data_IF_971464241075
#
_entry.id   IF_971464241075
#
_cell.length_a   1.000
_cell.length_b   1.000
_cell.length_c   1.000
_cell.angle_alpha   90.00
_cell.angle_beta   90.00
_cell.angle_gamma   90.00
#
_symmetry.space_group_name_H-M   'P 1'
#
loop_
_entity.id
_entity.type
_entity.pdbx_description
1 polymer ?
#
# COMPACT_ATOMS: atom_id res chain seq x y z
N UNK A 1 19.48 -12.17 -4.27
CA UNK A 1 19.33 -10.88 -4.29
C UNK A 1 19.87 -9.98 -3.03
N UNK A 2 21.00 -8.91 -3.87
CA UNK A 2 21.34 -7.86 -2.67
C UNK A 2 20.45 -7.23 -1.95
N UNK A 3 20.44 -6.77 -0.48
CA UNK A 3 19.31 -5.89 -0.39
C UNK A 3 19.12 -4.77 -0.45
N UNK A 4 20.21 -3.86 -1.05
CA UNK A 4 19.98 -2.53 -1.85
C UNK A 4 19.17 -2.69 -2.99
N UNK A 5 19.36 -3.88 -4.11
CA UNK A 5 18.84 -4.41 -5.14
C UNK A 5 17.40 -4.71 -4.75
N UNK A 6 17.19 -5.51 -3.94
CA UNK A 6 15.46 -5.83 -3.11
C UNK A 6 15.02 -4.84 -2.51
N UNK A 7 15.27 -3.15 -2.16
CA UNK A 7 14.60 -2.48 -1.73
C UNK A 7 14.38 -1.28 -3.09
N UNK A 8 15.35 -1.30 -4.21
CA UNK A 8 15.45 -0.64 -5.32
C UNK A 8 14.49 -1.47 -6.08
N UNK A 9 14.38 -2.78 -6.32
CA UNK A 9 13.70 -3.87 -6.79
C UNK A 9 12.25 -3.27 -6.52
N UNK A 10 11.65 -3.24 -5.15
CA UNK A 10 10.23 -2.80 -4.73
C UNK A 10 10.18 -1.36 -4.69
N UNK A 11 11.10 -0.66 -3.21
CA UNK A 11 10.62 0.67 -2.83
C UNK A 11 10.65 1.93 -4.13
N UNK A 12 11.85 1.54 -4.61
CA UNK A 12 12.32 2.68 -5.93
C UNK A 12 11.72 2.36 -6.56
N UNK A 13 11.17 1.45 -7.41
CA UNK A 13 10.38 0.76 -8.67
C UNK A 13 9.23 1.24 -8.69
N UNK A 14 7.88 0.94 -6.98
CA UNK A 14 6.99 0.92 -6.93
C UNK A 14 6.68 3.00 -6.96
N UNK A 15 7.88 3.61 -6.00
CA UNK A 15 7.26 4.91 -6.21
C UNK A 15 8.11 5.79 -6.94
N UNK A 16 8.51 5.58 -8.03
CA UNK A 16 9.22 5.97 -8.67
C UNK A 16 9.17 5.72 -9.93
N UNK A 17 9.89 4.71 -11.18
CA UNK A 17 8.82 4.72 -12.43
C UNK A 17 7.60 3.63 -12.77
N UNK A 18 7.11 3.24 -11.80
CA UNK A 18 5.89 2.55 -11.86
C UNK A 18 4.57 3.93 -11.54
N UNK A 19 4.97 4.45 -10.41
CA UNK A 19 3.89 5.81 -9.90
C UNK A 19 4.03 6.74 -10.98
N UNK A 20 5.24 7.22 -12.02
CA UNK A 20 5.30 7.90 -12.78
C UNK A 20 4.36 7.57 -14.28
N UNK A 21 4.97 6.13 -14.69
CA UNK A 21 4.37 5.82 -15.85
C UNK A 21 2.60 5.96 -15.25
N UNK A 22 2.24 5.24 -14.59
CA UNK A 22 0.51 5.46 -14.30
C UNK A 22 0.04 6.75 -14.10
N UNK A 23 0.84 7.64 -13.26
CA UNK A 23 0.08 8.82 -13.44
C UNK A 23 0.27 9.97 -14.59
N UNK A 24 0.98 9.37 -16.15
CA UNK A 24 1.24 9.79 -16.76
C UNK A 24 0.65 9.30 -18.34
N UNK A 25 0.11 7.60 -18.08
CA UNK A 25 -0.12 6.93 -19.44
C UNK A 25 -0.84 5.50 -18.95
N UNK A 26 -1.21 5.66 -17.33
CA UNK A 26 -2.31 4.65 -17.15
C UNK A 26 -1.25 3.44 -16.73
N UNK A 27 -2.21 2.06 -15.64
CA UNK A 27 -1.83 1.13 -15.61
C UNK A 27 -1.02 0.57 -16.46
N UNK A 28 -1.83 0.41 -17.85
CA UNK A 28 -1.77 -0.72 -18.86
C UNK A 28 -0.27 -0.10 -19.22
N UNK A 29 0.02 1.09 -19.46
CA UNK A 29 1.50 1.26 -20.30
C UNK A 29 2.94 0.87 -19.15
N UNK A 30 2.51 0.46 -17.81
CA UNK A 30 3.36 -0.38 -17.44
C UNK A 30 3.18 -1.39 -17.96
N UNK A 31 2.65 -2.49 -17.90
CA UNK A 31 2.53 -3.65 -18.69
C UNK A 31 3.13 -4.20 -20.11
N UNK A 32 2.77 -3.08 -20.99
CA UNK A 32 3.21 -2.57 -22.41
C UNK A 32 4.74 -2.19 -22.57
N UNK A 33 5.06 -1.81 -21.52
CA UNK A 33 6.69 -1.29 -21.38
C UNK A 33 7.38 -2.07 -20.86
N UNK A 34 6.87 -3.38 -20.82
CA UNK A 34 7.79 -4.68 -20.27
C UNK A 34 8.18 -5.35 -21.50
N UNK A 35 9.80 -5.78 -21.19
CA UNK A 35 9.94 -7.25 -22.47
C UNK A 35 8.83 -8.53 -22.19
N UNK A 36 9.05 -9.05 -23.13
CA UNK A 36 8.51 -10.93 -23.24
C UNK A 36 8.39 -11.28 -21.72
N UNK A 37 9.89 -11.28 -21.32
CA UNK A 37 10.09 -11.92 -20.44
C UNK A 37 9.52 -11.42 -19.04
N UNK A 38 9.80 -9.93 -18.99
CA UNK A 38 9.14 -9.22 -18.15
C UNK A 38 7.39 -9.33 -18.22
N UNK A 39 7.06 -9.42 -19.13
CA UNK A 39 5.08 -9.66 -19.18
C UNK A 39 4.76 -11.17 -18.68
N UNK A 40 5.82 -12.06 -18.92
CA UNK A 40 5.38 -13.40 -18.57
C UNK A 40 5.68 -13.33 -16.84
N UNK A 41 6.43 -12.61 -16.43
CA UNK A 41 6.76 -12.49 -14.65
C UNK A 41 6.15 -11.81 -14.22
N UNK A 42 5.17 -10.70 -15.05
CA UNK A 42 4.15 -9.82 -14.36
C UNK A 42 2.63 -10.80 -14.74
N UNK A 43 2.71 -11.38 -15.07
CA UNK A 43 1.49 -12.30 -15.53
C UNK A 43 1.01 -13.23 -13.88
N UNK A 44 2.47 -13.72 -14.14
CA UNK A 44 2.73 -14.69 -12.95
C UNK A 44 2.65 -14.31 -11.45
N UNK A 45 3.12 -13.20 -11.36
CA UNK A 45 2.60 -11.84 -10.03
C UNK A 45 1.26 -11.42 -10.05
N UNK A 46 0.54 -11.55 -11.09
CA UNK A 46 -0.67 -10.57 -10.85
C UNK A 46 -1.60 -11.73 -10.71
N UNK A 47 -1.56 -13.03 -11.72
CA UNK A 47 -2.45 -14.05 -11.69
C UNK A 47 -2.20 -14.77 -10.00
N UNK A 48 -0.91 -14.66 -9.23
CA UNK A 48 -1.30 -15.26 -7.57
C UNK A 48 -1.37 -14.56 -6.81
N UNK A 49 -1.41 -13.28 -6.98
CA UNK A 49 -1.66 -11.96 -6.17
C UNK A 49 -2.78 -11.41 -5.91
N UNK A 50 -3.70 -11.43 -6.91
CA UNK A 50 -4.87 -10.72 -6.83
C UNK A 50 -5.94 -11.09 -6.37
N UNK A 51 -6.60 -12.53 -6.29
CA UNK A 51 -7.13 -13.03 -4.97
C UNK A 51 -6.69 -12.74 -3.54
N UNK A 52 -5.44 -12.81 -3.29
CA UNK A 52 -5.05 -12.86 -1.77
C UNK A 52 -5.54 -11.05 -1.40
N UNK A 53 -4.76 -10.19 -2.53
CA UNK A 53 -5.19 -8.98 -2.21
C UNK A 53 -6.78 -8.78 -1.75
N UNK A 54 -7.42 -9.16 -2.59
CA UNK A 54 -9.06 -8.61 -2.72
C UNK A 54 -9.21 -9.91 -1.42
N UNK A 55 -8.95 -10.27 -0.91
CA UNK A 55 -9.67 -10.95 0.50
C UNK A 55 -9.48 -10.01 1.32
N UNK A 56 -8.15 -9.47 1.76
CA UNK A 56 -7.57 -8.53 2.69
C UNK A 56 -8.13 -7.39 2.42
N UNK A 57 -8.29 -6.73 1.17
CA UNK A 57 -9.24 -5.33 0.71
C UNK A 57 -10.61 -5.85 1.01
N UNK A 58 -11.21 -6.85 0.83
CA UNK A 58 -12.64 -6.95 0.81
C UNK A 58 -12.90 -7.36 2.54
N UNK A 59 -12.19 -7.92 2.93
CA UNK A 59 -12.07 -7.61 5.12
C UNK A 59 -12.40 -6.25 5.56
N UNK A 60 -10.93 -5.34 4.99
CA UNK A 60 -11.11 -4.06 5.40
C UNK A 60 -12.18 -3.28 4.65
N UNK A 61 -12.83 -3.38 3.82
CA UNK A 61 -13.85 -2.25 3.06
C UNK A 61 -15.35 -2.96 3.87
N UNK A 62 -15.60 -3.93 4.30
CA UNK A 62 -16.63 -4.83 5.31
C UNK A 62 -16.24 -4.02 6.81
N UNK A 63 -15.60 -3.61 7.10
CA UNK A 63 -15.01 -3.59 8.38
C UNK A 63 -15.30 -1.86 8.54
N UNK A 64 -15.00 -1.30 7.30
CA UNK A 64 -15.37 0.13 7.36
C UNK A 64 -16.70 0.23 7.34
N UNK A 65 -16.86 -0.37 6.56
CA UNK A 65 -18.73 -0.51 5.68
C UNK A 65 -19.84 -0.16 7.04
N UNK A 66 -19.41 -1.73 8.15
CA UNK A 66 -19.98 -1.96 9.20
C UNK A 66 -19.63 -1.16 10.48
N UNK A 67 -18.86 0.17 10.46
CA UNK A 67 -18.15 0.87 11.55
C UNK A 67 -17.49 0.28 12.54
N UNK A 68 -16.99 -0.80 12.21
CA UNK A 68 -16.27 -1.70 13.49
C UNK A 68 -14.92 -1.31 12.83
N UNK A 69 -14.52 -0.39 11.82
CA UNK A 69 -13.08 0.36 11.98
C UNK A 69 -13.21 1.23 11.96
N UNK A 70 -14.38 2.30 12.13
CA UNK A 70 -14.64 3.21 12.66
C UNK A 70 -14.01 3.48 14.32
N UNK A 71 -14.68 2.40 15.03
CA UNK A 71 -14.75 2.40 16.03
C UNK A 71 -13.51 2.09 16.77
N UNK A 72 -13.25 1.18 16.06
CA UNK A 72 -11.26 0.64 16.53
C UNK A 72 -10.69 1.55 16.71
N UNK A 73 -10.50 2.79 15.32
CA UNK A 73 -10.10 4.42 15.67
C UNK A 73 -10.40 4.88 16.86
N UNK A 74 -11.30 5.00 17.20
CA UNK A 74 -12.15 5.83 18.07
C UNK A 74 -11.27 5.38 19.81
N UNK A 75 -11.04 4.01 19.24
CA UNK A 75 -11.14 3.42 20.66
C UNK A 75 -9.44 3.16 20.89
N UNK A 76 -8.64 3.23 19.46
CA UNK A 76 -7.33 3.51 19.46
C UNK A 76 -6.58 5.07 19.97
N UNK A 77 -7.81 5.83 19.82
CA UNK A 77 -6.97 7.51 19.86
C UNK A 77 -7.46 7.61 21.77
N UNK A 78 -8.26 7.09 22.30
CA UNK A 78 -8.07 6.78 23.54
C UNK A 78 -6.89 6.23 24.63
N UNK A 79 -6.33 5.07 23.74
CA UNK A 79 -5.79 4.36 24.36
C UNK A 79 -3.78 4.99 24.08
N UNK A 80 -4.23 6.33 23.91
CA UNK A 80 -3.11 7.50 23.68
C UNK A 80 -2.56 7.93 24.87
N UNK A 81 -3.61 8.15 25.94
CA UNK A 81 -3.86 9.08 27.11
C UNK A 81 -3.74 8.32 28.23
N UNK A 82 -3.56 9.20 29.05
CA UNK A 82 -3.85 8.48 30.39
C UNK A 82 -4.50 9.68 30.85
N UNK A 83 -5.41 9.15 31.76
CA UNK A 83 -6.92 9.81 31.85
C UNK A 83 -6.56 10.82 33.07
N UNK A 84 -7.05 12.45 32.81
CA UNK A 84 -6.68 13.38 33.65
C UNK A 84 -8.10 13.49 34.10
N UNK A 85 -8.19 13.74 35.52
CA UNK A 85 -9.28 13.58 36.37
C UNK A 85 -9.01 15.65 36.77
N UNK A 86 -9.71 16.29 36.39
CA UNK A 86 -9.91 17.36 36.97
C UNK A 86 -10.89 17.85 38.16
N UNK A 87 -10.11 17.32 39.40
CA UNK A 87 -10.64 18.22 40.58
C UNK A 87 -9.49 17.97 41.67
N UNK A 88 -9.01 19.60 41.89
CA UNK A 88 -8.23 19.69 42.91
C UNK A 88 -6.98 18.44 43.31
N UNK A 89 -5.65 18.86 42.94
CA UNK A 89 -4.00 18.57 43.68
C UNK A 89 -3.73 17.31 43.59
N UNK A 90 -3.47 16.32 43.09
CA UNK A 90 -2.52 15.57 42.84
C UNK A 90 -2.31 14.76 41.93
N UNK A 91 -1.19 15.50 40.75
CA UNK A 91 -0.61 14.71 39.31
C UNK A 91 -0.30 13.92 39.71
N UNK A 92 -1.20 12.90 40.30
CA UNK A 92 -0.97 11.34 39.72
C UNK A 92 -1.38 10.79 38.53
N UNK A 93 -0.22 10.30 37.26
CA UNK A 93 -0.59 9.45 36.26
C UNK A 93 -1.43 8.86 36.81
N UNK A 94 -3.02 8.83 36.38
CA UNK A 94 -3.64 7.81 36.74
C UNK A 94 -4.38 7.03 35.44
N UNK A 95 -3.14 6.60 34.97
CA UNK A 95 -3.71 4.78 33.66
C UNK A 95 -5.40 5.03 33.84
N UNK A 96 -5.43 4.52 32.46
CA UNK A 96 -6.83 4.51 32.09
C UNK A 96 -7.29 2.96 32.45
N UNK A 97 -8.11 2.58 33.56
CA UNK A 97 -8.15 0.84 33.30
C UNK A 97 -7.09 0.24 34.57
N UNK A 98 -5.68 1.78 35.25
CA UNK A 98 -4.56 0.87 35.12
C UNK A 98 -3.64 -0.15 33.61
N UNK A 99 -4.02 0.60 33.06
CA UNK A 99 -3.07 0.35 31.72
C UNK A 99 -2.22 1.97 31.56
N UNK A 100 -0.96 1.62 30.65
CA UNK A 100 -0.15 2.95 30.27
C UNK A 100 -0.63 3.52 29.22
N UNK A 101 0.11 4.20 28.70
CA UNK A 101 -0.32 5.15 27.51
C UNK A 101 0.20 4.40 26.42
N UNK A 102 -0.01 4.45 25.19
CA UNK A 102 0.48 3.37 24.34
C UNK A 102 0.38 4.54 22.62
N UNK A 103 1.24 5.08 22.37
CA UNK A 103 1.46 6.79 21.65
C UNK A 103 1.82 5.79 20.19
N UNK A 104 1.80 5.76 18.70
CA UNK A 104 2.32 5.19 17.89
C UNK A 104 3.69 5.32 17.62
N UNK A 105 4.59 4.33 17.68
CA UNK A 105 5.68 4.36 17.17
C UNK A 105 5.95 4.23 15.81
N UNK A 106 7.64 4.16 15.36
CA UNK A 106 8.27 3.87 14.59
C UNK A 106 8.00 2.78 13.25
N UNK A 107 8.20 3.09 12.76
CA UNK A 107 7.89 2.36 11.66
C UNK A 107 8.76 1.50 10.12
N UNK A 108 9.73 2.93 10.73
CA UNK A 108 10.88 2.46 9.50
C UNK A 108 12.40 2.35 10.14
N UNK A 109 12.40 1.74 11.37
CA UNK A 109 13.59 1.51 12.07
C UNK A 109 14.16 0.02 11.88
N UNK A 110 13.16 -0.32 11.09
CA UNK A 110 13.77 -2.09 10.49
C UNK A 110 14.24 -2.46 9.41
N UNK A 111 14.96 -3.14 9.11
CA UNK A 111 16.03 -3.63 8.02
C UNK A 111 15.80 -2.98 6.78
N UNK A 112 14.72 -3.32 6.53
CA UNK A 112 14.77 -2.70 4.98
C UNK A 112 14.71 -0.92 4.63
N UNK A 113 14.45 -0.55 5.48
CA UNK A 113 14.56 0.80 5.95
C UNK A 113 15.63 1.59 6.67
N UNK A 114 16.43 1.10 7.06
CA UNK A 114 18.19 1.18 7.11
C UNK A 114 18.46 0.98 6.00
N UNK A 115 18.50 -0.27 5.70
CA UNK A 115 18.77 -0.10 3.69
C UNK A 115 18.58 0.78 2.45
N UNK A 116 17.25 1.51 2.65
CA UNK A 116 16.78 2.31 2.24
C UNK A 116 17.10 3.73 2.47
N UNK A 117 17.44 3.94 3.74
CA UNK A 117 18.57 5.03 4.28
C UNK A 117 19.77 5.35 3.03
N UNK A 118 20.35 4.05 3.38
CA UNK A 118 21.78 3.90 2.32
C UNK A 118 21.74 4.01 1.09
N UNK A 119 20.56 3.57 0.24
CA UNK A 119 20.45 3.68 -0.81
C UNK A 119 20.02 4.78 -1.37
N UNK A 120 19.09 5.98 -0.60
CA UNK A 120 18.73 7.28 -1.04
C UNK A 120 20.21 7.68 -0.84
N UNK A 121 21.04 8.07 -0.13
CA UNK A 121 22.08 8.31 0.14
C UNK A 121 22.94 8.18 -1.12
N UNK A 122 23.24 7.32 -1.68
CA UNK A 122 23.70 7.31 -2.75
C UNK A 122 23.39 7.45 -4.14
N UNK A 123 21.83 7.65 -4.27
CA UNK A 123 20.99 7.73 -5.32
C UNK A 123 21.18 9.18 -6.02
N UNK A 124 21.36 9.11 -7.29
CA UNK A 124 21.36 9.94 -8.52
C UNK A 124 19.80 11.18 -8.03
N UNK A 125 19.92 12.30 -8.07
CA UNK A 125 18.93 13.20 -8.50
C UNK A 125 17.90 13.00 -9.66
N UNK A 126 16.96 12.40 -9.61
CA UNK A 126 15.65 12.25 -10.43
C UNK A 126 15.93 10.97 -10.70
N UNK A 127 16.60 9.44 -10.61
CA UNK A 127 16.54 8.58 -10.00
C UNK A 127 14.73 8.25 -10.03
N UNK A 128 14.37 6.80 -11.29
CA UNK A 128 13.05 6.90 -11.04
C UNK A 128 13.42 5.08 -10.80
N UNK A 129 14.50 4.38 -10.01
CA UNK A 129 14.45 3.30 -9.91
C UNK A 129 14.40 2.11 -10.91
N UNK A 130 14.63 0.69 -11.13
CA UNK A 130 14.45 -0.40 -11.96
C UNK A 130 12.94 -0.40 -11.54
N UNK A 131 12.49 -1.07 -13.04
CA UNK A 131 10.67 -1.50 -13.44
C UNK A 131 11.10 -2.79 -13.34
N UNK A 132 10.29 -3.28 -12.07
CA UNK A 132 10.13 -4.68 -12.08
C UNK A 132 8.58 -5.35 -11.91
N UNK A 133 8.07 -6.50 -12.67
CA UNK A 133 6.93 -6.72 -12.73
C UNK A 133 6.17 -6.74 -11.82
N UNK A 134 6.64 -7.48 -10.58
CA UNK A 134 5.55 -7.91 -9.14
C UNK A 134 5.08 -7.03 -8.68
N UNK A 135 3.90 -6.03 -9.24
CA UNK A 135 2.54 -5.44 -8.73
C UNK A 135 1.31 -5.18 -9.30
N UNK A 136 0.49 -5.85 -8.81
CA UNK A 136 -1.24 -4.84 -9.31
C UNK A 136 -2.22 -5.35 -8.63
N UNK A 137 -3.19 -4.55 -8.61
CA UNK A 137 -4.52 -5.61 -8.30
C UNK A 137 -5.81 -3.90 -7.52
N UNK A 138 -6.87 -3.54 -8.79
CA UNK A 138 -7.84 -3.12 -7.86
C UNK A 138 -9.22 -3.35 -8.58
N UNK A 139 -10.35 -3.86 -7.13
CA UNK A 139 -11.07 -3.92 -8.26
C UNK A 139 -12.76 -3.95 -7.53
N UNK A 140 -12.41 -3.66 -5.87
CA UNK A 140 -13.45 -4.16 -4.76
C UNK A 140 -14.70 -3.13 -5.14
N UNK A 141 -13.70 -2.11 -5.12
CA UNK A 141 -14.57 -0.38 -4.90
C UNK A 141 -15.97 -0.59 -6.01
N UNK A 142 -15.24 -0.93 -7.69
CA UNK A 142 -16.73 -0.98 -7.90
C UNK A 142 -17.76 -1.84 -7.82
N UNK A 143 -17.61 -3.36 -7.48
CA UNK A 143 -18.59 -3.94 -6.53
C UNK A 143 -19.40 -3.31 -5.70
N UNK A 144 -18.98 -3.16 -4.64
CA UNK A 144 -19.52 -2.13 -3.72
C UNK A 144 -20.21 -0.61 -4.21
N UNK A 145 -20.20 -0.20 -5.71
CA UNK A 145 -20.88 0.66 -5.99
C UNK A 145 -20.44 1.81 -5.66
N UNK A 146 -19.22 2.35 -5.77
CA UNK A 146 -18.18 3.36 -6.00
C UNK A 146 -18.29 4.23 -7.61
N UNK A 147 -18.40 5.14 -7.42
CA UNK A 147 -18.37 5.91 -9.04
C UNK A 147 -17.16 5.89 -9.53
N UNK A 148 -16.83 6.03 -10.92
CA UNK A 148 -14.95 5.83 -11.03
C UNK A 148 -14.60 7.04 -11.24
N UNK A 149 -14.92 8.20 -11.04
CA UNK A 149 -13.94 9.23 -10.25
C UNK A 149 -13.29 9.11 -8.80
N UNK A 150 -14.66 8.60 -7.99
CA UNK A 150 -13.73 7.95 -6.32
C UNK A 150 -12.92 6.80 -6.47
N UNK A 151 -13.18 5.98 -7.09
CA UNK A 151 -12.19 4.84 -7.33
C UNK A 151 -11.06 5.13 -7.83
N UNK A 152 -11.06 6.07 -8.86
CA UNK A 152 -9.98 6.23 -9.68
C UNK A 152 -9.15 7.20 -8.70
N UNK A 153 -9.43 8.34 -8.10
CA UNK A 153 -8.88 9.16 -7.40
C UNK A 153 -7.77 8.50 -5.63
N UNK A 154 -8.98 7.59 -5.64
CA UNK A 154 -8.41 6.78 -3.87
C UNK A 154 -7.91 5.92 -4.26
N UNK A 155 -7.80 5.50 -5.47
CA UNK A 155 -7.03 3.80 -5.60
C UNK A 155 -5.82 4.38 -6.49
N UNK A 156 -5.77 5.07 -7.55
CA UNK A 156 -4.92 5.77 -8.54
C UNK A 156 -4.26 7.14 -8.38
N UNK A 157 -4.73 8.06 -8.24
CA UNK A 157 -4.35 9.00 -8.32
C UNK A 157 -3.56 9.28 -7.21
N UNK A 158 -4.70 9.21 -6.17
CA UNK A 158 -4.08 10.02 -4.81
C UNK A 158 -2.71 8.88 -4.92
N UNK A 159 -2.28 7.77 -4.45
CA UNK A 159 -1.27 6.82 -4.56
C UNK A 159 0.20 7.55 -5.48
N UNK A 160 -0.59 7.63 -6.88
CA UNK A 160 0.99 7.81 -7.76
C UNK A 160 1.50 9.53 -7.78
N UNK A 161 0.45 10.34 -7.95
CA UNK A 161 0.58 11.82 -7.18
C UNK A 161 0.72 12.50 -6.11
N UNK A 162 0.21 12.04 -5.11
CA UNK A 162 0.44 12.31 -3.90
C UNK A 162 1.37 11.52 -3.08
N UNK A 163 1.02 10.28 -2.77
CA UNK A 163 1.37 9.66 -1.47
C UNK A 163 2.78 9.04 -1.73
N UNK A 164 3.05 8.31 -2.56
CA UNK A 164 4.04 7.50 -3.18
C UNK A 164 5.23 8.49 -3.16
N UNK A 165 5.40 9.61 -3.96
CA UNK A 165 6.89 10.74 -4.09
C UNK A 165 7.21 10.87 -2.52
N UNK A 166 6.06 11.41 -1.62
CA UNK A 166 6.32 11.47 -0.07
C UNK A 166 7.71 9.88 0.24
N UNK A 167 7.02 8.58 -0.06
CA UNK A 167 7.94 7.46 0.21
C UNK A 167 8.88 7.41 -0.56
N UNK A 168 8.97 8.08 -1.92
CA UNK A 168 9.63 7.68 -3.07
C UNK A 168 11.40 8.58 -1.99
N UNK A 169 10.90 10.09 -1.80
CA UNK A 169 11.53 11.07 -1.07
C UNK A 169 12.66 10.92 0.10
N UNK A 170 11.45 10.03 1.31
CA UNK A 170 12.21 9.90 2.60
C UNK A 170 12.08 8.65 3.13
N UNK A 171 11.30 7.89 2.05
CA UNK A 171 10.46 6.26 3.17
C UNK A 171 9.59 6.24 3.65
N UNK A 172 8.70 4.86 4.40
CA UNK A 172 7.50 5.05 4.20
C UNK A 172 7.04 5.69 5.58
N UNK A 173 7.68 5.67 6.40
CA UNK A 173 7.53 6.71 7.64
C UNK A 173 6.89 8.38 7.16
N UNK A 174 8.20 8.58 6.14
CA UNK A 174 7.85 10.30 5.48
C UNK A 174 6.38 10.11 4.86
N UNK A 175 6.15 8.81 4.05
CA UNK A 175 4.81 9.22 3.37
C UNK A 175 3.67 8.85 4.94
N UNK A 176 3.70 7.96 5.36
CA UNK A 176 2.68 7.53 6.56
C UNK A 176 2.24 8.36 7.39
N UNK A 177 3.38 8.39 8.16
CA UNK A 177 3.22 9.08 9.55
C UNK A 177 3.09 11.31 8.98
N UNK A 178 2.93 11.28 7.66
CA UNK A 178 2.73 12.79 7.63
C UNK A 178 1.11 12.84 6.97
N UNK A 179 0.32 11.46 7.39
CA UNK A 179 -1.06 11.39 7.15
C UNK A 179 -1.71 11.49 8.45
N UNK A 180 -3.24 11.50 7.83
CA UNK A 180 -3.92 11.66 9.66
C UNK A 180 -3.83 10.40 10.32
N UNK A 181 -4.01 11.21 11.98
CA UNK A 181 -4.09 9.47 12.91
C UNK A 181 -4.70 8.80 12.05
N UNK A 182 -5.86 8.58 11.62
CA UNK A 182 -6.47 7.37 10.64
C UNK A 182 -6.21 6.45 9.83
N UNK A 183 -5.67 7.49 9.05
CA UNK A 183 -4.62 6.56 8.38
C UNK A 183 -3.44 6.20 8.89
N UNK A 184 -2.69 6.72 10.18
CA UNK A 184 -1.25 6.06 10.73
C UNK A 184 -2.19 4.79 11.17
N UNK A 185 -3.07 4.96 11.99
CA UNK A 185 -3.46 3.61 12.31
C UNK A 185 -4.16 2.43 11.65
N UNK A 186 -5.01 2.68 10.73
CA UNK A 186 -5.25 1.96 9.43
C UNK A 186 -3.69 0.95 8.67
N UNK A 187 -2.56 2.27 8.22
CA UNK A 187 -2.12 1.90 7.94
C UNK A 187 -1.05 0.65 8.46
N UNK A 188 -0.79 0.58 10.21
CA UNK A 188 -0.45 0.17 11.00
C UNK A 188 -0.87 -1.18 11.65
N UNK A 189 -2.15 -1.24 11.44
CA UNK A 189 -3.26 -2.35 11.10
C UNK A 189 -3.18 -3.26 10.03
N UNK A 190 -3.22 -3.19 8.91
CA UNK A 190 -3.50 -3.52 7.43
C UNK A 190 -2.73 -3.74 6.89
N UNK A 191 -1.35 -3.04 7.16
CA UNK A 191 0.07 -3.75 6.56
C UNK A 191 0.45 -5.06 6.62
N UNK A 192 0.42 -5.70 7.83
CA UNK A 192 1.23 -6.89 8.42
C UNK A 192 -0.08 -8.07 7.31
N UNK A 193 -1.49 -7.55 7.26
CA UNK A 193 -2.12 -8.43 6.98
C UNK A 193 -1.66 -8.59 5.22
N UNK A 194 -1.43 -7.69 4.27
CA UNK A 194 -1.24 -7.71 3.14
C UNK A 194 0.48 -8.43 2.78
N UNK A 195 1.01 -8.24 3.96
CA UNK A 195 2.60 -9.09 4.19
C UNK A 195 2.28 -10.48 4.30
N UNK A 196 1.67 -10.81 5.17
CA UNK A 196 1.06 -12.02 5.57
C UNK A 196 0.58 -13.12 3.94
N UNK A 197 -0.44 -12.11 3.41
CA UNK A 197 -1.31 -13.07 3.03
C UNK A 197 -0.51 -12.89 1.40
N UNK A 198 0.09 -12.08 1.26
CA UNK A 198 0.91 -12.63 -0.08
C UNK A 198 2.43 -13.97 0.18
N UNK A 199 2.68 -13.69 1.42
CA UNK A 199 3.62 -14.68 1.83
C UNK A 199 2.83 -16.39 1.99
N UNK A 200 1.90 -16.28 2.29
CA UNK A 200 1.27 -17.67 2.77
C UNK A 200 0.53 -18.01 1.63
N UNK A 201 -0.21 -17.34 0.65
CA UNK A 201 -0.68 -17.69 -0.81
C UNK A 201 -0.07 -17.67 -1.65
N UNK A 202 0.23 -16.14 -2.18
CA UNK A 202 0.69 -15.77 -3.65
C UNK A 202 1.92 -16.43 -3.87
N UNK A 203 3.20 -16.47 -2.62
CA UNK A 203 4.36 -16.23 -2.96
C UNK A 203 4.31 -17.75 -3.26
N UNK A 204 3.82 -18.54 -2.62
CA UNK A 204 3.48 -20.07 -2.20
C UNK A 204 2.77 -20.46 -3.70
N UNK A 205 2.20 -20.10 -4.45
CA UNK A 205 1.81 -20.19 -5.70
C UNK A 205 2.42 -19.75 -6.98
N UNK A 206 3.23 -19.12 -6.99
CA UNK A 206 4.47 -18.64 -7.43
C UNK A 206 5.53 -19.89 -7.90
N UNK A 207 5.63 -19.92 -6.13
CA UNK A 207 6.71 -21.08 -6.06
C UNK A 207 6.66 -22.64 -6.79
N UNK A 208 4.91 -22.99 -6.14
CA UNK A 208 4.24 -24.14 -6.84
C UNK A 208 4.28 -23.92 -8.62
N UNK A 209 4.25 -22.80 -9.08
CA UNK A 209 4.42 -23.03 -10.75
C UNK A 209 2.82 -23.14 -10.99
N UNK A 210 1.94 -22.48 -10.22
CA UNK A 210 0.30 -22.05 -10.33
C UNK A 210 0.09 -21.93 -11.80
N UNK A 211 -0.41 -22.73 -12.46
CA UNK A 211 -1.03 -21.81 -13.54
C UNK A 211 -1.60 -20.70 -13.92
N UNK A 212 -1.33 -19.95 -14.86
CA UNK A 212 -1.60 -18.55 -14.73
C UNK A 212 -3.20 -18.45 -15.09
N UNK A 213 -3.99 -17.94 -14.17
CA UNK A 213 -5.55 -17.46 -14.04
C UNK A 213 -5.44 -16.60 -16.10
N UNK A 214 -5.53 -16.99 -17.08
CA UNK A 214 -5.99 -16.31 -18.29
C UNK A 214 -7.29 -15.29 -18.61
N UNK A 215 -8.21 -15.73 -17.30
CA UNK A 215 -9.74 -14.64 -17.48
C UNK A 215 -9.00 -13.66 -16.65
N UNK A 216 -8.08 -13.46 -15.88
CA UNK A 216 -8.01 -12.48 -14.86
C UNK A 216 -6.86 -11.52 -15.18
N UNK A 217 -5.89 -12.10 -16.10
CA UNK A 217 -5.24 -11.40 -17.49
C UNK A 217 -6.26 -10.46 -18.47
N UNK A 218 -7.37 -11.30 -19.01
CA UNK A 218 -7.86 -10.73 -19.94
C UNK A 218 -8.67 -10.08 -19.54
N UNK A 219 -9.39 -9.90 -18.11
CA UNK A 219 -10.41 -8.77 -17.54
C UNK A 219 -8.91 -7.85 -17.11
N UNK A 220 -7.82 -8.04 -16.96
CA UNK A 220 -7.07 -6.62 -16.68
C UNK A 220 -6.75 -6.12 -18.33
N UNK A 221 -6.49 -6.80 -18.96
CA UNK A 221 -5.94 -5.92 -20.36
C UNK A 221 -7.65 -5.09 -20.92
N UNK A 222 -8.75 -5.64 -20.68
CA UNK A 222 -9.55 -5.32 -21.10
C UNK A 222 -11.11 -4.39 -20.05
N UNK A 223 -10.00 -4.09 -19.36
CA UNK A 223 -10.85 -3.41 -18.04
C UNK A 223 -10.89 -2.22 -18.56
N UNK A 224 -12.37 -1.30 -18.49
CA UNK A 224 -12.93 -0.25 -18.84
C UNK A 224 -12.18 0.56 -17.72
N UNK A 225 -12.06 0.92 -16.56
CA UNK A 225 -10.90 1.39 -15.58
C UNK A 225 -9.66 2.38 -16.44
N UNK A 226 -9.20 1.52 -17.73
CA UNK A 226 -7.88 2.01 -18.38
C UNK A 226 -8.29 3.37 -19.45
N UNK A 227 -9.59 3.08 -19.63
CA UNK A 227 -9.99 4.02 -20.81
C UNK A 227 -10.62 5.43 -19.39
N UNK A 228 -11.02 5.36 -18.34
CA UNK A 228 -11.24 5.89 -17.27
C UNK A 228 -10.74 7.00 -16.61
N UNK A 229 -9.38 6.14 -16.48
CA UNK A 229 -8.06 6.73 -15.83
C UNK A 229 -7.27 7.89 -16.78
N UNK A 230 -7.48 7.67 -18.64
CA UNK A 230 -7.05 8.60 -19.08
C UNK A 230 -7.85 9.71 -19.45
N UNK A 231 -9.40 9.68 -18.82
CA UNK A 231 -10.24 10.78 -19.00
C UNK A 231 -9.90 11.55 -17.62
N UNK A 232 -9.70 10.76 -16.48
CA UNK A 232 -9.53 12.15 -15.39
C UNK A 232 -7.89 12.45 -15.21
N UNK A 233 -6.70 12.32 -15.99
CA UNK A 233 -5.76 12.21 -16.02
C UNK A 233 -5.81 13.69 -17.09
N UNK A 234 -6.69 14.06 -17.63
CA UNK A 234 -6.38 15.15 -18.79
C UNK A 234 -7.03 16.46 -17.39
#
# INVERSE_FOLDING_TARGET
>A
MSEDLAYKNTVECITGIISKTISTKGILAVYNSLSEEGKREFEIAYSASYYPCMDILYECYEDVASGSEIRSVVLAGQRFYVSIFFNQLLILLLEKDGLPAFPMGKIDQTRMWKVGERVRKARPSGDLGPLYPFTAGIEILRTKGHSYSEIINESVIEAVDSLNPFMHARGVSFMVDNCSTTARLGSRKWAPRFDYILTQQALVAVDNGTPINQDLLSNFLSDPVHGAIEVCAQ
#
